data_IF_775437022978
#
_entry.id   IF_775437022978
#
_cell.length_a   1.000
_cell.length_b   1.000
_cell.length_c   1.000
_cell.angle_alpha   90.00
_cell.angle_beta   90.00
_cell.angle_gamma   90.00
#
_symmetry.space_group_name_H-M   'P 1'
#
loop_
_entity.id
_entity.type
_entity.pdbx_description
1 polymer ?
#
# COMPACT_ATOMS: atom_id res chain seq x y z
N UNK A 1 -32.94 -3.11 47.39
CA UNK A 1 -31.60 -2.58 47.20
C UNK A 1 -30.99 -4.08 46.98
N UNK A 2 -30.86 -5.01 47.38
CA UNK A 2 -30.57 -6.07 46.54
C UNK A 2 -30.59 -6.36 45.19
N UNK A 3 -32.36 -6.46 44.79
CA UNK A 3 -32.38 -6.61 43.03
C UNK A 3 -31.89 -5.62 42.58
N UNK A 4 -31.20 -4.61 42.72
CA UNK A 4 -30.69 -3.47 42.18
C UNK A 4 -29.58 -3.94 42.13
N UNK A 5 -28.77 -4.50 42.63
CA UNK A 5 -27.15 -4.74 43.38
C UNK A 5 -26.83 -6.05 41.88
N UNK A 6 -27.96 -7.39 42.56
CA UNK A 6 -27.88 -7.79 41.40
C UNK A 6 -27.84 -7.85 39.76
N UNK A 7 -28.79 -6.68 39.63
CA UNK A 7 -28.89 -6.36 38.71
C UNK A 7 -27.90 -5.33 37.80
N UNK A 8 -27.20 -4.92 38.41
CA UNK A 8 -25.43 -3.81 38.25
C UNK A 8 -24.80 -4.94 38.48
N UNK A 9 -24.47 -6.23 38.69
CA UNK A 9 -23.63 -7.45 38.90
C UNK A 9 -23.88 -7.84 37.20
N UNK A 10 -25.12 -8.76 37.13
CA UNK A 10 -25.18 -9.24 35.66
C UNK A 10 -24.69 -8.02 34.74
N UNK A 11 -25.08 -6.98 34.52
CA UNK A 11 -24.84 -6.27 33.90
C UNK A 11 -23.56 -6.09 33.80
N UNK A 12 -22.36 -5.66 34.87
CA UNK A 12 -21.08 -5.74 35.22
C UNK A 12 -20.44 -7.12 34.50
N UNK A 13 -21.40 -8.19 34.72
CA UNK A 13 -20.79 -9.19 34.33
C UNK A 13 -20.27 -9.78 32.45
N UNK A 14 -21.93 -8.97 32.30
CA UNK A 14 -22.30 -9.45 30.50
C UNK A 14 -21.37 -8.66 29.52
N UNK A 15 -20.94 -7.40 30.36
CA UNK A 15 -19.70 -5.67 29.95
C UNK A 15 -18.53 -6.62 29.71
N UNK A 16 -18.42 -7.41 30.86
CA UNK A 16 -17.34 -8.08 30.79
C UNK A 16 -16.78 -9.60 29.91
N UNK A 17 -17.91 -10.37 29.53
CA UNK A 17 -17.56 -11.33 28.77
C UNK A 17 -17.56 -10.49 27.45
N UNK A 18 -18.96 -9.22 26.67
CA UNK A 18 -18.39 -8.64 25.79
C UNK A 18 -17.28 -8.17 25.59
N UNK A 19 -16.43 -7.66 26.59
CA UNK A 19 -15.26 -7.18 26.61
C UNK A 19 -13.86 -8.13 26.24
N UNK A 20 -13.94 -9.38 27.09
CA UNK A 20 -13.05 -10.21 26.63
C UNK A 20 -13.35 -11.04 25.31
N UNK A 21 -14.21 -11.17 24.97
CA UNK A 21 -14.84 -11.37 23.39
C UNK A 21 -14.20 -10.61 22.31
N UNK A 22 -14.57 -9.17 22.54
CA UNK A 22 -13.88 -8.46 21.60
C UNK A 22 -12.51 -8.31 21.61
N UNK A 23 -11.90 -8.59 22.85
CA UNK A 23 -10.90 -8.71 23.07
C UNK A 23 -10.12 -10.17 22.48
N UNK A 24 -10.62 -10.75 22.23
CA UNK A 24 -10.36 -12.52 21.61
C UNK A 24 -10.46 -11.80 20.02
N UNK A 25 -11.66 -11.14 19.23
CA UNK A 25 -12.19 -11.21 18.01
C UNK A 25 -10.79 -10.13 17.69
N UNK A 26 -10.55 -8.98 18.38
CA UNK A 26 -9.17 -8.14 18.26
C UNK A 26 -7.91 -8.98 17.45
N UNK A 27 -7.58 -10.47 18.97
CA UNK A 27 -6.64 -10.96 18.27
C UNK A 27 -6.94 -11.61 17.41
N UNK A 28 -8.20 -12.00 16.99
CA UNK A 28 -8.24 -13.18 15.99
C UNK A 28 -8.21 -11.82 14.51
N UNK A 29 -8.21 -10.88 14.70
CA UNK A 29 -8.19 -9.73 13.58
C UNK A 29 -9.66 -9.93 12.91
N UNK A 30 -10.65 -9.93 13.46
CA UNK A 30 -12.03 -9.67 13.08
C UNK A 30 -12.26 -8.28 11.86
N UNK A 31 -11.40 -7.85 12.93
CA UNK A 31 -12.34 -5.72 12.50
C UNK A 31 -10.56 -5.14 12.00
N UNK A 32 -9.95 -6.48 11.19
CA UNK A 32 -8.31 -5.99 10.54
C UNK A 32 -9.81 -5.08 8.86
N UNK A 33 -8.57 -3.77 8.51
CA UNK A 33 -9.13 -3.51 7.56
C UNK A 33 -8.36 -3.72 6.54
N UNK A 34 -7.19 -4.13 6.63
CA UNK A 34 -6.08 -5.40 5.80
C UNK A 34 -6.47 -6.58 5.53
N UNK A 35 -7.01 -6.98 4.40
CA UNK A 35 -7.39 -8.31 4.21
C UNK A 35 -6.04 -9.20 4.44
N UNK A 36 -6.36 -10.47 5.19
CA UNK A 36 -5.13 -11.55 4.83
C UNK A 36 -4.53 -11.95 4.24
N UNK A 37 -3.37 -12.39 4.03
CA UNK A 37 -3.04 -12.96 2.74
C UNK A 37 -4.07 -14.31 2.43
N UNK A 38 -4.43 -14.28 1.05
CA UNK A 38 -5.08 -15.39 0.83
C UNK A 38 -4.00 -16.56 0.52
N UNK A 39 -4.98 -17.90 0.26
CA UNK A 39 -4.61 -19.45 0.23
C UNK A 39 -3.35 -19.15 -0.36
N UNK A 40 -3.78 -18.41 -1.80
CA UNK A 40 -2.41 -18.96 -3.18
C UNK A 40 -1.20 -17.67 -2.96
N UNK A 41 -1.10 -16.77 -2.33
CA UNK A 41 -0.40 -15.83 -1.43
C UNK A 41 0.28 -16.53 -0.65
N UNK A 42 -0.23 -17.30 0.48
CA UNK A 42 0.39 -17.64 1.21
C UNK A 42 1.11 -19.14 1.07
N UNK A 43 0.69 -19.90 -0.25
CA UNK A 43 1.42 -20.88 -0.60
C UNK A 43 2.92 -20.31 -1.50
N UNK A 44 2.52 -19.60 -2.49
CA UNK A 44 3.80 -18.85 -2.96
C UNK A 44 4.87 -18.26 -1.83
N UNK A 45 4.41 -17.34 -1.27
CA UNK A 45 5.02 -17.40 -0.34
C UNK A 45 6.54 -18.12 0.80
N UNK A 46 5.27 -19.55 1.18
CA UNK A 46 5.95 -20.69 1.60
C UNK A 46 7.40 -21.54 0.71
N UNK A 47 6.40 -21.24 -0.61
CA UNK A 47 7.68 -22.23 -1.47
C UNK A 47 8.82 -21.14 -2.11
N UNK A 48 8.70 -19.36 -1.75
CA UNK A 48 10.12 -19.06 -1.82
C UNK A 48 10.86 -18.67 -0.71
N UNK A 49 10.27 -19.42 0.90
CA UNK A 49 10.79 -19.13 1.75
C UNK A 49 11.80 -20.39 1.83
N UNK A 50 11.35 -21.77 1.37
CA UNK A 50 11.57 -23.24 0.90
C UNK A 50 12.95 -22.66 0.58
N UNK A 51 13.23 -21.62 -0.87
CA UNK A 51 14.10 -21.77 -1.39
C UNK A 51 15.01 -20.56 -0.80
N UNK A 52 14.81 -19.84 0.17
CA UNK A 52 15.81 -18.74 0.93
C UNK A 52 17.08 -19.39 1.61
N UNK A 53 18.18 -19.24 1.60
CA UNK A 53 19.52 -20.08 2.39
C UNK A 53 18.87 -19.34 3.84
N UNK A 54 19.40 -19.83 5.49
CA UNK A 54 19.30 -19.26 6.03
C UNK A 54 19.99 -18.04 6.42
N UNK A 55 20.01 -16.89 7.44
CA UNK A 55 20.51 -15.97 7.39
C UNK A 55 21.42 -16.36 8.24
N UNK A 56 22.52 -15.69 8.18
CA UNK A 56 23.80 -15.87 9.14
C UNK A 56 24.14 -15.14 10.33
N UNK A 57 24.24 -15.82 11.74
CA UNK A 57 24.02 -15.80 12.92
C UNK A 57 24.21 -14.53 13.22
N UNK A 58 23.34 -13.80 14.32
CA UNK A 58 23.20 -12.60 14.39
C UNK A 58 22.31 -11.41 13.77
N UNK A 59 22.35 -11.58 12.26
CA UNK A 59 21.64 -11.02 11.26
C UNK A 59 19.97 -11.40 11.57
N UNK A 60 19.15 -9.86 11.82
CA UNK A 60 17.93 -10.29 11.53
C UNK A 60 17.20 -10.85 10.68
N UNK A 61 15.98 -11.78 10.35
CA UNK A 61 15.42 -12.48 9.24
C UNK A 61 14.86 -11.50 8.78
N UNK A 62 15.16 -10.78 7.16
CA UNK A 62 13.94 -10.11 6.25
C UNK A 62 12.58 -10.28 6.36
N UNK A 63 12.04 -9.50 7.06
CA UNK A 63 10.49 -9.92 6.79
C UNK A 63 9.85 -9.80 5.83
N UNK A 64 9.38 -10.56 5.16
CA UNK A 64 8.30 -10.68 3.80
C UNK A 64 7.39 -9.50 3.41
N UNK A 65 6.62 -8.99 4.52
CA UNK A 65 5.66 -7.75 4.24
C UNK A 65 5.86 -7.01 5.32
N UNK A 66 7.03 -5.51 5.69
CA UNK A 66 7.20 -4.99 6.57
C UNK A 66 6.46 -4.28 6.87
N UNK A 67 5.45 -3.54 5.53
CA UNK A 67 4.20 -2.77 5.69
C UNK A 67 3.35 -2.97 6.62
N UNK A 68 2.92 -4.29 6.29
CA UNK A 68 1.74 -4.97 7.20
C UNK A 68 2.40 -4.83 8.59
N UNK A 69 3.34 -5.17 9.12
CA UNK A 69 3.72 -5.33 10.56
C UNK A 69 3.87 -3.66 11.03
N UNK A 70 4.24 -2.85 10.16
CA UNK A 70 4.71 -1.13 10.39
C UNK A 70 3.24 -0.41 10.59
N UNK A 71 2.21 -0.67 9.70
CA UNK A 71 0.72 -0.81 10.04
C UNK A 71 0.33 -0.85 11.31
N UNK A 72 0.59 -1.81 11.99
CA UNK A 72 0.21 -2.87 12.98
C UNK A 72 0.43 -2.25 13.78
N UNK A 73 1.41 -1.45 14.28
CA UNK A 73 2.89 -0.97 15.22
C UNK A 73 1.93 0.58 15.39
N UNK A 74 1.65 1.12 14.33
CA UNK A 74 0.73 2.19 13.75
C UNK A 74 -0.84 2.17 14.73
N UNK A 75 -1.00 1.25 14.67
CA UNK A 75 -2.39 0.67 14.96
C UNK A 75 -3.25 1.48 13.29
N UNK A 76 -2.86 1.40 12.53
CA UNK A 76 -3.59 2.28 10.96
C UNK A 76 -4.21 0.63 10.28
N UNK A 77 -4.52 -0.16 10.66
CA UNK A 77 -5.04 -1.32 10.63
C UNK A 77 -6.29 -1.73 11.14
N UNK A 78 -6.82 -0.72 12.03
CA UNK A 78 -8.04 -0.82 12.70
C UNK A 78 -8.69 0.45 12.52
N UNK A 79 -10.04 0.36 12.35
CA UNK A 79 -11.59 0.97 12.22
C UNK A 79 -11.13 1.72 13.24
N UNK A 80 -11.28 3.43 12.95
CA UNK A 80 -11.56 4.47 13.82
C UNK A 80 -12.67 4.20 14.29
N UNK A 81 -13.21 4.54 16.00
CA UNK A 81 -13.98 4.45 16.85
C UNK A 81 -15.10 5.27 16.62
N UNK A 82 -16.10 4.74 16.29
CA UNK A 82 -17.21 5.58 15.54
C UNK A 82 -17.48 5.02 14.33
N UNK A 83 -16.92 4.52 13.41
CA UNK A 83 -16.84 4.50 11.56
C UNK A 83 -17.27 3.01 11.60
N UNK A 84 -18.44 2.64 11.41
CA UNK A 84 -18.71 1.85 10.65
C UNK A 84 -17.72 1.08 9.20
N UNK A 85 -17.83 -0.65 9.55
CA UNK A 85 -17.19 -1.35 8.34
C UNK A 85 -17.97 -0.99 6.85
N UNK A 86 -18.78 -0.60 7.02
CA UNK A 86 -19.70 -0.13 5.17
C UNK A 86 -18.70 1.36 4.50
N UNK A 87 -18.52 1.93 5.51
CA UNK A 87 -17.58 3.20 4.95
C UNK A 87 -16.22 2.63 4.81
N UNK A 88 -15.82 1.96 5.09
CA UNK A 88 -14.79 1.56 4.63
C UNK A 88 -14.62 0.24 3.22
N UNK A 89 -15.57 -0.46 3.46
CA UNK A 89 -15.92 -1.05 2.00
C UNK A 89 -16.47 -0.59 0.96
N UNK A 90 -17.18 0.87 1.22
CA UNK A 90 -17.43 1.90 -0.20
C UNK A 90 -15.95 2.43 -0.59
N UNK A 91 -15.33 3.14 0.79
CA UNK A 91 -13.74 3.35 -0.03
C UNK A 91 -12.95 2.81 -0.88
N UNK A 92 -13.13 1.07 -0.56
CA UNK A 92 -12.02 0.62 -1.43
C UNK A 92 -12.79 0.27 -3.04
N UNK A 93 -14.04 0.74 -3.09
CA UNK A 93 -14.66 0.79 -4.42
C UNK A 93 -14.54 2.09 -5.21
N UNK A 94 -13.83 3.41 -4.39
CA UNK A 94 -13.75 4.48 -5.16
C UNK A 94 -12.13 4.83 -5.62
N UNK A 95 -11.30 5.65 -6.53
CA UNK A 95 -10.51 6.05 -6.96
C UNK A 95 -9.65 7.17 -5.41
N UNK A 96 -8.64 6.58 -5.09
CA UNK A 96 -8.00 7.56 -4.20
C UNK A 96 -7.72 8.82 -4.66
N UNK A 97 -6.78 8.97 -6.02
CA UNK A 97 -7.03 10.64 -6.32
C UNK A 97 -8.60 11.43 -6.05
N UNK A 98 -9.80 10.69 -6.61
CA UNK A 98 -10.77 11.62 -6.57
C UNK A 98 -10.97 11.57 -4.91
N UNK A 99 -11.01 10.65 -4.16
CA UNK A 99 -11.19 10.67 -2.69
C UNK A 99 -10.77 11.77 -2.11
N UNK A 100 -9.41 11.74 -2.01
CA UNK A 100 -8.74 12.87 -1.20
C UNK A 100 -8.16 13.92 -1.74
N UNK A 101 -8.29 14.49 -3.16
CA UNK A 101 -7.97 15.36 -3.88
C UNK A 101 -8.24 16.63 -2.75
N UNK A 102 -9.31 16.63 -2.08
CA UNK A 102 -9.93 18.19 -1.65
C UNK A 102 -9.93 17.94 0.22
N UNK A 103 -9.35 17.06 0.35
CA UNK A 103 -8.87 17.07 2.05
C UNK A 103 -8.36 18.02 2.24
N UNK A 104 -7.24 18.54 1.99
CA UNK A 104 -6.58 19.62 2.72
C UNK A 104 -6.92 20.64 3.51
N UNK A 105 -8.06 21.11 3.64
CA UNK A 105 -8.47 21.93 4.14
C UNK A 105 -9.58 20.94 5.42
N UNK A 106 -9.36 20.08 5.69
CA UNK A 106 -10.51 18.83 6.31
C UNK A 106 -9.39 18.94 7.53
N UNK A 107 -10.25 19.30 8.63
CA UNK A 107 -10.08 19.41 10.07
C UNK A 107 -9.02 17.87 10.39
N UNK A 108 -8.27 17.69 11.08
CA UNK A 108 -7.54 16.16 11.45
C UNK A 108 -8.28 15.56 12.34
N UNK A 109 -9.82 15.74 13.42
CA UNK A 109 -10.73 15.11 13.50
C UNK A 109 -11.23 14.02 12.47
N UNK A 110 -11.35 14.46 10.94
CA UNK A 110 -12.14 13.94 10.38
C UNK A 110 -11.15 13.47 9.28
N UNK A 111 -10.41 13.63 9.35
CA UNK A 111 -8.91 13.16 8.01
C UNK A 111 -8.59 11.96 8.50
N UNK A 112 -8.47 11.62 10.00
CA UNK A 112 -7.71 10.40 10.12
C UNK A 112 -8.56 9.48 10.60
N UNK A 113 -9.81 9.66 9.70
CA UNK A 113 -10.71 8.50 10.09
C UNK A 113 -10.56 7.76 8.13
N UNK A 114 -9.84 8.07 7.70
CA UNK A 114 -9.54 7.70 6.29
C UNK A 114 -8.05 7.22 5.80
N UNK A 115 -7.20 7.64 7.38
CA UNK A 115 -5.34 7.02 7.21
C UNK A 115 -5.66 5.04 7.42
N UNK A 116 -6.89 4.62 7.89
CA UNK A 116 -6.68 3.26 7.59
C UNK A 116 -6.55 2.69 6.01
N UNK A 117 -7.80 3.51 5.72
CA UNK A 117 -8.00 2.76 4.15
C UNK A 117 -6.78 3.26 3.13
N UNK A 118 -5.90 4.47 3.75
CA UNK A 118 -4.49 4.97 2.67
C UNK A 118 -3.72 3.57 3.19
N UNK A 119 -3.66 3.60 4.54
CA UNK A 119 -2.61 2.59 5.06
C UNK A 119 -2.59 0.84 4.55
N UNK A 120 -4.06 0.63 3.94
CA UNK A 120 -4.47 -0.41 3.36
C UNK A 120 -4.26 -0.33 1.89
N UNK A 121 -4.33 0.45 1.30
CA UNK A 121 -3.91 0.90 -0.06
C UNK A 121 -2.05 0.28 0.13
N UNK A 122 -1.58 1.35 0.67
CA UNK A 122 -0.33 0.87 0.53
C UNK A 122 0.20 -0.78 1.05
N UNK A 123 -0.06 -1.47 1.62
CA UNK A 123 0.28 -2.64 2.21
C UNK A 123 -0.17 -3.57 0.64
N UNK A 124 -1.35 -3.31 0.14
CA UNK A 124 -1.98 -4.30 -0.85
C UNK A 124 -0.92 -4.06 -2.58
N UNK A 125 -0.64 -2.67 -1.83
CA UNK A 125 1.08 -2.23 -3.50
C UNK A 125 1.96 -2.81 -2.76
N UNK A 126 2.47 -3.31 -1.88
CA UNK A 126 3.76 -4.20 -0.93
C UNK A 126 3.16 -5.70 -1.70
N UNK A 127 2.04 -6.12 -1.92
CA UNK A 127 1.56 -7.35 -2.02
C UNK A 127 1.67 -7.39 -3.49
N UNK A 128 1.13 -6.52 -4.40
CA UNK A 128 1.33 -6.15 -5.66
C UNK A 128 2.75 -5.94 -6.34
N UNK A 129 3.63 -6.18 -5.64
CA UNK A 129 4.99 -5.30 -5.97
C UNK A 129 5.41 -6.87 -6.79
N UNK A 130 5.42 -7.68 -5.31
CA UNK A 130 5.71 -9.56 -5.54
C UNK A 130 4.74 -10.07 -7.04
N UNK A 131 3.79 -9.97 -7.09
CA UNK A 131 2.97 -10.06 -8.54
C UNK A 131 3.77 -9.64 -9.67
N UNK A 132 3.87 -8.48 -9.84
CA UNK A 132 4.43 -7.48 -11.07
C UNK A 132 5.81 -8.42 -11.00
N UNK A 133 6.74 -8.23 -10.63
CA UNK A 133 8.18 -8.78 -10.58
C UNK A 133 8.23 -10.46 -10.91
N UNK A 134 7.27 -11.35 -10.63
CA UNK A 134 7.13 -12.23 -10.98
C UNK A 134 6.72 -12.40 -12.54
N UNK A 135 5.57 -11.30 -12.75
CA UNK A 135 5.16 -11.37 -14.47
C UNK A 135 6.56 -10.69 -14.89
N UNK A 136 7.21 -9.92 -14.43
CA UNK A 136 8.06 -9.59 -15.15
C UNK A 136 9.15 -10.34 -15.98
N UNK A 137 9.47 -11.15 -14.24
CA UNK A 137 10.54 -12.54 -14.39
C UNK A 137 10.41 -13.11 -15.49
N UNK A 138 8.62 -13.70 -15.93
CA UNK A 138 8.40 -14.78 -16.63
C UNK A 138 8.37 -14.27 -18.30
N UNK A 139 8.53 -12.76 -18.28
CA UNK A 139 8.83 -12.57 -20.00
C UNK A 139 9.99 -13.34 -20.53
N UNK A 140 9.42 -13.96 -21.71
CA UNK A 140 10.46 -14.32 -22.77
C UNK A 140 11.25 -13.55 -23.33
N UNK A 141 12.60 -13.38 -23.12
CA UNK A 141 13.69 -12.39 -23.51
C UNK A 141 14.95 -13.07 -23.60
N UNK A 142 15.41 -13.02 -24.52
CA UNK A 142 16.84 -13.59 -25.09
C UNK A 142 17.77 -12.87 -24.78
N UNK A 143 19.28 -13.30 -24.32
CA UNK A 143 20.23 -12.51 -23.76
C UNK A 143 20.57 -11.66 -24.81
N UNK A 144 21.13 -10.51 -24.48
CA UNK A 144 21.61 -8.82 -25.58
C UNK A 144 20.27 -8.78 -26.66
N UNK A 145 18.84 -9.10 -26.10
CA UNK A 145 17.97 -8.48 -27.29
C UNK A 145 16.92 -7.32 -26.55
N UNK A 146 16.20 -7.38 -27.70
CA UNK A 146 15.53 -5.80 -27.44
C UNK A 146 13.99 -6.37 -26.11
N UNK A 147 14.24 -7.08 -26.63
CA UNK A 147 12.88 -7.95 -24.90
C UNK A 147 14.00 -7.85 -24.05
N UNK A 148 14.85 -8.18 -23.67
CA UNK A 148 16.33 -8.01 -22.22
C UNK A 148 16.09 -6.39 -22.04
N UNK A 149 16.05 -5.72 -22.65
CA UNK A 149 15.75 -4.34 -22.57
C UNK A 149 14.65 -3.70 -22.34
N UNK A 150 13.61 -4.32 -23.01
CA UNK A 150 12.50 -3.72 -22.59
C UNK A 150 12.18 -4.08 -21.24
N UNK A 151 12.53 -5.45 -20.48
CA UNK A 151 12.22 -6.19 -19.54
C UNK A 151 13.04 -5.03 -18.13
N UNK A 152 14.21 -4.75 -18.81
CA UNK A 152 15.31 -4.08 -17.46
C UNK A 152 14.82 -2.86 -17.17
N UNK A 153 14.30 -1.91 -18.57
CA UNK A 153 13.36 -0.50 -18.34
C UNK A 153 11.60 -0.73 -17.20
N UNK A 154 11.37 -1.82 -17.71
CA UNK A 154 10.29 -2.59 -16.88
C UNK A 154 10.19 -2.50 -15.25
N UNK A 155 11.41 -3.24 -15.18
CA UNK A 155 11.72 -3.56 -13.68
C UNK A 155 12.15 -2.37 -13.11
N UNK A 156 12.94 -1.44 -13.99
CA UNK A 156 13.48 0.29 -12.99
C UNK A 156 11.97 1.31 -12.94
N UNK A 157 11.14 0.80 -13.96
CA UNK A 157 9.87 1.46 -13.81
C UNK A 157 9.33 1.09 -12.62
N UNK A 158 9.15 -0.32 -12.14
CA UNK A 158 8.77 -0.71 -10.92
C UNK A 158 9.14 -0.35 -9.82
N UNK A 159 10.58 -0.54 -9.77
CA UNK A 159 11.35 0.19 -8.64
C UNK A 159 11.09 1.46 -8.33
N UNK A 160 11.39 2.15 -9.16
CA UNK A 160 10.93 3.73 -9.23
C UNK A 160 9.24 3.95 -8.90
N UNK A 161 8.19 3.22 -9.06
CA UNK A 161 7.04 3.63 -8.66
C UNK A 161 7.30 2.71 -7.04
N UNK A 162 8.05 2.20 -6.76
CA UNK A 162 8.09 1.65 -5.50
C UNK A 162 8.29 2.60 -4.40
N UNK A 163 9.29 3.05 -4.62
CA UNK A 163 10.14 4.30 -3.94
C UNK A 163 8.84 5.12 -3.54
N UNK A 164 6.91 5.37 -4.04
CA UNK A 164 6.12 5.88 -3.13
C UNK A 164 5.98 5.53 -2.03
N UNK A 165 5.85 3.72 -1.73
CA UNK A 165 6.30 3.18 -0.14
C UNK A 165 7.15 3.99 0.76
N UNK A 166 8.27 4.01 0.35
CA UNK A 166 9.45 4.74 1.25
C UNK A 166 8.87 6.25 1.66
N UNK A 167 8.41 6.82 1.01
CA UNK A 167 8.08 8.61 0.96
C UNK A 167 6.68 7.81 1.74
N UNK A 168 5.55 7.26 1.72
CA UNK A 168 4.86 6.98 3.11
C UNK A 168 5.25 6.77 3.67
N UNK A 169 6.20 5.83 3.76
CA UNK A 169 6.83 5.56 5.40
C UNK A 169 7.44 6.70 6.14
N UNK A 170 7.72 7.94 5.00
CA UNK A 170 8.41 8.97 5.66
C UNK A 170 7.42 10.11 5.91
N UNK A 171 6.08 10.12 5.42
CA UNK A 171 4.63 10.95 5.83
C UNK A 171 4.31 10.07 7.37
N UNK A 172 4.34 8.70 7.54
CA UNK A 172 3.59 8.30 8.84
C UNK A 172 4.38 8.70 10.07
N UNK A 173 5.88 8.65 9.72
CA UNK A 173 6.80 9.09 11.10
C UNK A 173 6.60 10.43 11.58
N UNK A 174 6.37 11.41 9.71
CA UNK A 174 6.83 12.86 10.38
C UNK A 174 5.32 13.67 10.23
N UNK A 175 4.75 14.61 11.60
CA UNK A 175 3.66 15.28 11.58
C UNK A 175 3.53 16.56 10.63
N UNK A 176 2.81 16.14 9.91
CA UNK A 176 2.15 17.36 9.25
C UNK A 176 0.46 16.87 9.17
N UNK A 177 -0.52 18.10 8.91
CA UNK A 177 -1.88 18.09 9.16
C UNK A 177 -2.04 17.04 8.35
N UNK A 178 -3.31 16.27 8.55
CA UNK A 178 -3.91 14.83 8.28
C UNK A 178 -4.39 15.22 7.26
N UNK A 179 -5.27 16.29 6.71
CA UNK A 179 -5.85 16.20 5.88
C UNK A 179 -4.84 16.66 4.40
N UNK A 180 -3.39 17.27 4.88
CA UNK A 180 -2.47 17.85 3.55
C UNK A 180 -2.05 15.90 3.30
N UNK A 181 -1.68 15.19 4.69
CA UNK A 181 -1.31 14.20 4.39
C UNK A 181 -2.14 12.70 3.37
N UNK A 182 -3.30 13.15 3.96
CA UNK A 182 -4.62 12.29 2.73
C UNK A 182 -4.47 12.82 1.22
N UNK A 183 -4.09 14.05 1.20
CA UNK A 183 -4.10 14.50 -0.61
C UNK A 183 -2.59 13.87 -0.93
N UNK A 184 -1.69 14.03 -0.35
CA UNK A 184 -0.26 13.29 -0.64
C UNK A 184 -0.29 12.22 -1.00
N UNK A 185 -0.68 11.83 0.04
CA UNK A 185 -0.98 10.04 0.18
C UNK A 185 -1.52 9.46 -1.07
N UNK A 186 -2.68 10.38 -1.46
CA UNK A 186 -3.63 10.01 -2.11
C UNK A 186 -3.48 9.98 -3.95
N UNK A 187 -2.13 11.05 -4.13
CA UNK A 187 -0.94 11.40 -5.08
C UNK A 187 -0.24 10.23 -5.56
N UNK A 188 0.51 9.61 -4.30
CA UNK A 188 1.37 8.76 -4.52
C UNK A 188 0.36 7.03 -4.91
N UNK A 189 -1.17 7.04 -4.37
CA UNK A 189 -1.49 5.72 -4.39
C UNK A 189 -1.92 5.63 -6.19
N UNK A 190 -2.16 7.39 -6.48
CA UNK A 190 -2.57 7.34 -7.83
C UNK A 190 -1.78 6.92 -8.93
N UNK A 191 -0.23 8.01 -8.79
CA UNK A 191 0.80 7.22 -9.07
C UNK A 191 1.04 5.54 -9.40
N UNK A 192 1.28 4.97 -8.41
CA UNK A 192 1.88 4.03 -8.18
C UNK A 192 0.64 2.79 -8.92
N UNK A 193 -0.89 3.17 -8.38
CA UNK A 193 -1.07 2.49 -9.49
C UNK A 193 -1.73 2.38 -10.97
N UNK A 194 -1.34 3.74 -11.80
CA UNK A 194 -0.92 3.91 -13.00
C UNK A 194 -0.04 3.29 -13.07
N UNK A 195 0.87 3.47 -12.63
CA UNK A 195 2.56 2.27 -13.10
C UNK A 195 2.63 0.66 -12.99
N UNK A 196 1.93 0.84 -12.10
CA UNK A 196 1.49 -0.95 -12.14
C UNK A 196 0.80 -1.42 -13.05
N UNK A 197 -0.74 -0.33 -13.11
CA UNK A 197 -1.56 -0.94 -14.44
C UNK A 197 -0.63 -1.01 -16.20
N UNK A 198 0.41 0.13 -16.15
CA UNK A 198 1.26 0.28 -16.96
C UNK A 198 1.84 -1.05 -17.52
N UNK A 199 2.86 -1.10 -16.17
CA UNK A 199 3.51 -2.58 -16.85
C UNK A 199 2.61 -3.77 -16.96
N UNK A 200 1.67 -3.99 -16.25
CA UNK A 200 0.74 -5.11 -16.82
C UNK A 200 0.41 -5.28 -17.90
N UNK A 201 -0.05 -4.09 -18.27
CA UNK A 201 -0.57 -4.22 -19.59
C UNK A 201 0.37 -4.29 -20.81
N UNK A 202 1.60 -3.87 -20.72
CA UNK A 202 2.87 -3.72 -21.54
C UNK A 202 2.81 -5.56 -21.67
N UNK A 203 3.10 -5.90 -20.10
CA UNK A 203 3.75 -7.14 -20.24
C UNK A 203 2.42 -8.46 -20.11
N UNK A 204 0.83 -7.88 -20.92
CA UNK A 204 0.15 -8.91 -21.09
C UNK A 204 0.36 -8.50 -22.94
N UNK A 205 1.39 -8.12 -23.50
CA UNK A 205 1.25 -7.69 -24.63
C UNK A 205 2.59 -7.36 -24.92
N UNK A 206 3.37 -8.53 -24.04
CA UNK A 206 4.82 -8.52 -24.40
C UNK A 206 5.76 -8.81 -26.01
N UNK A 207 5.11 -10.12 -26.20
CA UNK A 207 5.14 -10.62 -27.26
C UNK A 207 4.59 -10.08 -28.80
N UNK A 208 4.05 -9.02 -28.75
CA UNK A 208 3.17 -8.57 -30.14
C UNK A 208 4.19 -7.75 -30.68
N UNK A 209 5.51 -6.99 -29.73
CA UNK A 209 6.33 -6.44 -30.38
C UNK A 209 7.47 -7.17 -31.01
N UNK A 210 7.42 -8.30 -31.35
CA UNK A 210 8.61 -9.34 -31.64
C UNK A 210 8.76 -9.00 -32.32
N UNK A 211 10.19 -8.69 -32.92
CA UNK A 211 10.40 -8.51 -34.95
C UNK A 211 10.17 -6.65 -35.10
N UNK A 212 9.51 -6.16 -34.33
CA UNK A 212 9.06 -4.71 -34.82
C UNK A 212 9.88 -3.70 -34.00
N UNK A 213 10.75 -3.41 -34.14
CA UNK A 213 12.00 -2.60 -33.92
C UNK A 213 11.57 -1.38 -33.32
N UNK A 214 10.97 -0.13 -34.63
CA UNK A 214 11.02 0.43 -34.57
C UNK A 214 9.44 1.10 -33.43
N UNK A 215 8.37 0.46 -33.45
CA UNK A 215 7.14 0.33 -32.16
C UNK A 215 7.62 -0.01 -30.66
N UNK A 216 8.97 -0.97 -30.57
CA UNK A 216 9.94 -1.35 -29.46
C UNK A 216 10.95 -0.25 -28.95
N UNK A 217 11.35 1.48 -29.72
CA UNK A 217 11.83 1.95 -29.37
C UNK A 217 11.11 3.11 -29.02
N UNK A 218 9.95 3.33 -29.79
CA UNK A 218 8.38 4.29 -29.36
C UNK A 218 8.26 3.73 -28.18
N UNK A 219 7.96 2.56 -27.34
CA UNK A 219 7.97 2.04 -26.04
C UNK A 219 8.54 2.11 -25.19
N UNK A 220 9.79 1.80 -25.45
CA UNK A 220 11.19 2.33 -24.49
C UNK A 220 11.47 3.72 -24.40
N UNK A 221 10.89 4.21 -25.59
CA UNK A 221 11.36 5.87 -24.74
C UNK A 221 9.76 6.33 -24.39
N UNK A 222 8.83 5.80 -24.42
CA UNK A 222 7.60 6.05 -23.89
C UNK A 222 8.15 5.93 -21.95
N UNK A 223 8.65 4.40 -22.03
CA UNK A 223 8.92 4.26 -20.59
C UNK A 223 9.53 4.59 -19.77
N UNK A 224 10.67 5.07 -20.51
CA UNK A 224 11.97 6.42 -19.77
C UNK A 224 11.35 7.75 -19.56
N UNK A 225 9.89 7.80 -20.22
CA UNK A 225 9.48 9.56 -20.36
C UNK A 225 8.48 9.00 -18.87
N UNK A 226 8.08 7.77 -18.37
CA UNK A 226 7.06 7.48 -17.42
C UNK A 226 7.96 7.22 -16.14
N UNK A 227 9.00 6.69 -16.60
CA UNK A 227 9.89 6.97 -14.91
C UNK A 227 10.79 8.36 -14.43
N UNK A 228 10.71 9.33 -15.67
CA UNK A 228 10.72 10.62 -15.18
C UNK A 228 9.99 11.73 -14.55
N UNK A 229 8.78 11.17 -15.20
CA UNK A 229 7.64 11.40 -15.02
C UNK A 229 7.25 11.00 -13.39
N UNK A 230 7.54 9.73 -13.19
CA UNK A 230 7.88 9.30 -11.49
C UNK A 230 8.46 10.57 -10.06
N UNK A 231 9.98 10.63 -10.88
CA UNK A 231 11.01 11.55 -10.35
C UNK A 231 10.11 13.14 -9.95
N UNK A 232 9.71 13.51 -11.03
CA UNK A 232 8.75 14.59 -11.06
C UNK A 232 7.60 14.81 -10.29
N UNK A 233 7.07 13.98 -10.28
CA UNK A 233 5.51 13.64 -9.21
C UNK A 233 6.31 13.77 -7.36
N UNK A 234 7.28 12.82 -7.25
CA UNK A 234 7.80 12.71 -5.94
C UNK A 234 8.31 13.96 -5.53
N UNK A 235 9.16 14.68 -6.52
CA UNK A 235 9.46 16.21 -6.34
C UNK A 235 8.37 16.80 -5.55
N UNK A 236 7.39 17.20 -6.60
CA UNK A 236 6.33 17.78 -6.51
C UNK A 236 5.94 17.19 -4.97
N UNK A 237 5.48 16.21 -4.89
CA UNK A 237 4.66 15.40 -3.35
C UNK A 237 5.70 16.14 -2.62
N UNK A 238 7.09 16.14 -2.61
CA UNK A 238 7.78 16.66 -1.70
C UNK A 238 8.32 17.71 -1.24
N UNK A 239 7.97 18.51 -2.23
CA UNK A 239 7.45 19.75 -2.16
C UNK A 239 6.44 20.32 -1.53
N UNK A 240 5.68 20.01 -1.70
CA UNK A 240 4.36 20.09 -1.20
C UNK A 240 4.15 19.87 0.77
N UNK A 241 5.12 18.32 0.83
CA UNK A 241 5.05 17.84 2.23
C UNK A 241 5.84 18.74 3.08
N UNK A 242 7.35 19.07 2.09
CA UNK A 242 8.26 20.32 3.44
C UNK A 242 7.14 21.80 3.46
N UNK A 243 6.56 22.22 2.37
CA UNK A 243 5.83 23.42 3.23
C UNK A 243 5.18 22.60 3.92
N UNK A 244 3.88 21.87 4.27
CA UNK A 244 3.01 21.06 4.81
C UNK A 244 3.77 21.30 6.27
N UNK A 245 4.90 20.29 6.46
CA UNK A 245 5.83 20.28 7.54
C UNK A 245 6.68 22.00 7.94
N UNK A 246 6.98 23.05 7.24
CA UNK A 246 7.25 24.21 7.00
C UNK A 246 5.95 24.94 7.61
N UNK A 247 4.96 24.72 8.16
CA UNK A 247 3.58 25.54 7.93
C UNK A 247 3.65 26.67 6.80
N UNK A 248 4.58 26.66 5.11
CA UNK A 248 4.41 27.16 4.19
C UNK A 248 3.05 27.38 3.62
N UNK A 249 2.21 28.58 2.83
CA UNK A 249 1.54 28.04 1.42
C UNK A 249 1.82 26.94 0.41
N UNK A 250 1.04 25.60 0.29
CA UNK A 250 1.77 25.20 -0.63
C UNK A 250 0.94 25.74 -2.36
#
# INVERSE_FOLDING_TARGET
MLDVLENVRDQLSELHLDADQMEQDINDRKYSIIPPLSDLEQKLLEEERAKRSKPLEGVPEAVDFPLHDIVREMGLDQPVEGIDAEFYEELKKKDAKTVYKNMKEIPDAIARRYLPDLARRFVEFERRIKQVERTLWALPKEDRSLEEDRFEILTELLDKAAQGLEIWEEHCERKIPLGHRCVLEGELIHLITAKFDLIDKICAQFDKLKGKRDEVNDERDMLRYEIRHCDAIFTEIHEKFLKSYLEMDW
#
